data_IF_442878988450
#
_entry.id   IF_442878988450
#
_cell.length_a   1.000
_cell.length_b   1.000
_cell.length_c   1.000
_cell.angle_alpha   90.00
_cell.angle_beta   90.00
_cell.angle_gamma   90.00
#
_symmetry.space_group_name_H-M   'P 1'
#
loop_
_entity.id
_entity.type
_entity.pdbx_description
1 polymer ?
#
# COMPACT_ATOMS: atom_id res chain seq x y z
N UNK A 1 70.30 48.85 -37.26
CA UNK A 1 69.28 50.16 -37.88
C UNK A 1 69.09 49.66 -39.61
N UNK A 2 67.94 49.69 -39.44
CA UNK A 2 66.60 50.69 -39.46
C UNK A 2 65.76 49.59 -39.97
N UNK A 3 64.58 48.84 -39.34
CA UNK A 3 63.17 49.84 -39.11
C UNK A 3 62.57 50.35 -40.40
N UNK A 4 61.93 49.58 -40.90
CA UNK A 4 60.22 50.34 -41.21
C UNK A 4 60.10 50.85 -43.11
N UNK A 5 59.19 50.61 -43.35
CA UNK A 5 57.96 50.59 -43.55
C UNK A 5 57.38 50.26 -45.19
N UNK A 6 56.60 49.05 -45.58
CA UNK A 6 55.61 49.52 -46.52
C UNK A 6 54.78 47.90 -46.43
N UNK A 7 53.72 47.75 -45.42
CA UNK A 7 52.80 48.70 -45.64
C UNK A 7 51.83 48.37 -46.84
N UNK A 8 50.79 47.55 -46.54
CA UNK A 8 49.40 47.43 -47.08
C UNK A 8 49.28 46.52 -48.41
N UNK A 9 48.94 45.31 -47.90
CA UNK A 9 47.23 44.72 -48.67
C UNK A 9 46.87 43.44 -48.11
N UNK A 10 46.80 43.11 -47.22
CA UNK A 10 45.72 42.12 -46.49
C UNK A 10 44.65 42.44 -46.55
N UNK A 11 44.11 42.63 -48.02
CA UNK A 11 42.56 42.74 -48.21
C UNK A 11 42.33 42.00 -49.37
N UNK A 12 40.74 41.16 -48.67
CA UNK A 12 39.72 40.47 -49.70
C UNK A 12 39.53 39.43 -49.41
N UNK A 13 40.58 38.35 -48.74
CA UNK A 13 40.17 36.93 -48.95
C UNK A 13 40.82 36.31 -47.78
N UNK A 14 40.44 36.80 -46.44
CA UNK A 14 40.55 36.65 -44.85
C UNK A 14 39.14 36.59 -44.06
N UNK A 15 38.23 37.43 -44.99
CA UNK A 15 36.58 37.59 -44.44
C UNK A 15 35.76 37.00 -44.98
N UNK A 16 36.34 36.14 -46.26
CA UNK A 16 35.34 34.76 -46.52
C UNK A 16 35.38 33.77 -46.01
N UNK A 17 37.03 33.55 -44.94
CA UNK A 17 37.28 31.87 -44.86
C UNK A 17 36.44 32.72 -43.16
N UNK A 18 36.03 33.67 -42.73
CA UNK A 18 35.63 33.68 -41.08
C UNK A 18 33.83 34.12 -41.42
N UNK A 19 32.89 34.19 -42.67
CA UNK A 19 31.73 34.33 -42.62
C UNK A 19 31.42 32.57 -43.00
N UNK A 20 32.28 31.73 -43.16
CA UNK A 20 31.59 30.38 -44.05
C UNK A 20 31.68 29.40 -42.55
N UNK A 21 32.99 29.67 -41.86
CA UNK A 21 32.79 29.27 -40.27
C UNK A 21 31.90 29.60 -39.74
N UNK A 22 31.32 30.45 -39.53
CA UNK A 22 30.19 31.70 -38.57
C UNK A 22 28.90 30.88 -39.67
N UNK A 23 28.80 30.32 -40.42
CA UNK A 23 27.06 29.45 -40.84
C UNK A 23 26.84 28.20 -40.28
N UNK A 24 28.21 27.40 -39.73
CA UNK A 24 28.25 26.35 -39.39
C UNK A 24 27.74 26.44 -37.93
N UNK A 25 28.31 27.35 -37.17
CA UNK A 25 28.28 27.31 -35.46
C UNK A 25 26.72 27.53 -35.30
N UNK A 26 25.83 27.95 -36.37
CA UNK A 26 23.88 28.05 -36.16
C UNK A 26 23.61 26.67 -36.67
N UNK A 27 24.06 25.65 -37.11
CA UNK A 27 23.94 24.35 -37.95
C UNK A 27 23.62 23.10 -36.84
N UNK A 28 24.44 23.91 -35.32
CA UNK A 28 24.23 22.44 -34.28
C UNK A 28 23.03 23.12 -33.58
N UNK A 29 21.97 23.63 -34.08
CA UNK A 29 21.06 24.11 -33.17
C UNK A 29 19.85 23.27 -33.26
N UNK A 30 19.92 21.57 -33.45
CA UNK A 30 18.42 21.12 -33.94
C UNK A 30 18.90 19.61 -33.89
N UNK A 31 19.25 18.86 -32.51
CA UNK A 31 19.53 17.95 -32.24
C UNK A 31 18.01 17.71 -31.72
N UNK A 32 16.88 16.91 -32.84
CA UNK A 32 15.58 16.43 -31.63
C UNK A 32 16.51 15.38 -30.88
N UNK A 33 16.35 16.06 -29.55
CA UNK A 33 15.94 15.19 -28.40
C UNK A 33 15.00 14.33 -28.23
N UNK A 34 15.80 12.92 -28.92
CA UNK A 34 14.37 12.03 -28.17
C UNK A 34 14.98 11.52 -27.02
N UNK A 35 13.80 12.12 -26.37
CA UNK A 35 14.11 11.74 -25.17
C UNK A 35 13.58 10.18 -25.24
N UNK A 36 14.62 9.32 -24.62
CA UNK A 36 14.39 8.03 -24.69
C UNK A 36 13.36 7.38 -23.59
N UNK A 37 11.77 7.52 -23.77
CA UNK A 37 11.03 7.14 -23.05
C UNK A 37 11.24 5.63 -22.87
N UNK A 38 12.11 5.67 -22.17
CA UNK A 38 12.60 4.04 -21.83
C UNK A 38 11.69 3.76 -20.31
N UNK A 39 10.47 4.58 -19.80
CA UNK A 39 9.79 4.23 -18.72
C UNK A 39 9.84 2.93 -18.35
N UNK A 40 10.64 2.43 -17.22
CA UNK A 40 10.23 1.32 -16.77
C UNK A 40 8.84 1.08 -16.04
N UNK A 41 8.41 0.63 -17.15
CA UNK A 41 6.74 0.06 -16.29
C UNK A 41 6.92 -0.88 -15.26
N UNK A 42 7.13 -0.30 -13.87
CA UNK A 42 7.26 -1.34 -12.58
C UNK A 42 5.93 -1.83 -12.33
N UNK A 43 5.77 -3.69 -12.54
CA UNK A 43 4.44 -4.21 -12.23
C UNK A 43 4.10 -3.71 -10.73
N UNK A 44 3.08 -3.34 -11.24
CA UNK A 44 1.61 -3.31 -9.59
C UNK A 44 2.37 -4.04 -8.75
N UNK A 45 2.65 -3.61 -7.12
CA UNK A 45 2.47 -4.32 -6.32
C UNK A 45 1.00 -4.66 -5.79
N UNK A 46 0.31 -6.25 -5.99
CA UNK A 46 -0.64 -6.31 -4.92
C UNK A 46 -0.30 -6.58 -3.61
N UNK A 47 -1.12 -5.87 -2.86
CA UNK A 47 -1.04 -5.46 -1.48
C UNK A 47 -2.32 -6.17 -1.01
N UNK A 48 -2.48 -7.54 -0.39
CA UNK A 48 -3.86 -8.73 -0.11
C UNK A 48 -3.55 -8.53 0.92
N UNK A 49 -4.96 -7.98 1.73
CA UNK A 49 -4.90 -8.01 3.25
C UNK A 49 -4.81 -9.26 4.04
N UNK A 50 -4.31 -9.26 4.58
CA UNK A 50 -3.70 -10.70 5.63
C UNK A 50 -4.88 -10.95 6.72
N UNK A 51 -6.61 -11.09 5.92
CA UNK A 51 -7.67 -11.13 6.26
C UNK A 51 -7.31 -12.04 8.06
N UNK A 52 -6.25 -12.81 8.23
CA UNK A 52 -6.02 -13.73 9.65
C UNK A 52 -5.38 -13.05 10.98
N UNK A 53 -6.25 -11.78 11.12
CA UNK A 53 -6.61 -11.23 12.45
C UNK A 53 -6.86 -11.74 13.32
N UNK A 54 -6.09 -12.47 14.94
CA UNK A 54 -7.21 -12.71 15.82
C UNK A 54 -7.91 -11.09 16.51
N UNK A 55 -7.65 -10.34 16.32
CA UNK A 55 -8.64 -9.67 16.90
C UNK A 55 -9.31 -8.60 15.29
N UNK A 56 -10.43 -8.52 15.37
CA UNK A 56 -11.52 -8.31 14.37
C UNK A 56 -12.52 -9.05 14.02
N UNK A 57 -13.59 -8.98 13.25
CA UNK A 57 -14.31 -9.74 12.69
C UNK A 57 -13.75 -10.75 11.74
N UNK A 58 -13.88 -11.74 12.11
CA UNK A 58 -13.39 -13.00 11.04
C UNK A 58 -14.21 -13.24 10.01
N UNK A 59 -13.16 -12.80 8.94
CA UNK A 59 -14.50 -13.36 7.24
C UNK A 59 -15.48 -14.51 7.81
N UNK A 60 -16.40 -14.48 8.14
CA UNK A 60 -17.51 -15.90 8.39
C UNK A 60 -17.44 -16.34 9.67
N UNK A 61 -17.88 -17.67 9.47
CA UNK A 61 -18.38 -18.22 10.81
C UNK A 61 -17.20 -19.52 11.72
N UNK A 62 -15.79 -19.10 10.74
CA UNK A 62 -14.68 -19.92 11.45
C UNK A 62 -13.40 -18.94 11.24
N UNK A 63 -13.39 -18.70 12.78
CA UNK A 63 -12.18 -18.16 13.25
C UNK A 63 -10.72 -19.08 13.29
N UNK A 64 -9.67 -18.12 12.55
CA UNK A 64 -8.86 -19.38 12.60
C UNK A 64 -7.63 -18.69 13.63
N UNK A 65 -7.28 -17.70 13.98
CA UNK A 65 -6.62 -17.06 15.16
C UNK A 65 -7.17 -16.39 16.58
N UNK A 66 -6.22 -16.69 17.70
CA UNK A 66 -7.06 -16.06 19.07
C UNK A 66 -5.52 -15.57 19.40
N UNK A 67 -5.92 -14.57 20.47
CA UNK A 67 -5.13 -14.54 21.52
C UNK A 67 -5.29 -14.57 22.55
N UNK A 68 -6.85 -15.69 22.78
CA UNK A 68 -7.02 -16.13 23.66
C UNK A 68 -6.55 -17.69 24.15
N UNK A 69 -5.96 -17.56 25.72
CA UNK A 69 -4.92 -18.73 26.02
C UNK A 69 -3.30 -18.78 25.44
N UNK A 70 -2.83 -17.90 24.93
CA UNK A 70 -1.73 -17.39 24.60
C UNK A 70 -1.19 -16.56 24.67
N UNK A 71 -2.06 -15.27 24.75
CA UNK A 71 -1.63 -13.59 24.99
C UNK A 71 -1.31 -13.31 23.38
N UNK A 72 -1.10 -14.11 22.77
CA UNK A 72 -0.08 -13.65 21.45
C UNK A 72 -1.23 -14.04 20.38
N UNK A 73 -0.85 -13.45 19.23
CA UNK A 73 -1.58 -14.10 17.77
C UNK A 73 -1.09 -15.77 17.47
N UNK A 74 -1.80 -16.46 17.88
CA UNK A 74 -1.66 -18.40 17.77
C UNK A 74 -2.71 -18.74 16.72
N UNK A 75 -2.79 -19.61 16.25
CA UNK A 75 -3.97 -20.17 15.27
C UNK A 75 -4.55 -21.27 16.04
N UNK A 76 -5.42 -21.63 16.28
CA UNK A 76 -6.78 -22.25 17.15
C UNK A 76 -5.86 -23.65 17.36
N UNK A 77 -4.99 -24.29 16.16
CA UNK A 77 -4.55 -25.55 16.18
C UNK A 77 -3.90 -26.13 17.22
N UNK A 78 -2.89 -24.14 17.53
CA UNK A 78 -1.94 -24.32 18.31
C UNK A 78 -2.06 -23.91 20.07
N UNK A 79 -2.96 -24.16 19.73
CA UNK A 79 -3.21 -23.83 21.93
C UNK A 79 -3.51 -24.46 22.46
N UNK A 80 -2.71 -24.74 23.46
CA UNK A 80 -2.78 -26.21 24.17
C UNK A 80 -3.91 -26.10 25.55
N UNK A 81 -4.81 -25.53 24.97
CA UNK A 81 -6.46 -25.42 25.33
C UNK A 81 -7.46 -25.44 24.35
N UNK A 82 -8.49 -26.32 25.49
CA UNK A 82 -9.88 -25.90 24.60
C UNK A 82 -10.54 -24.32 24.57
N UNK A 83 -10.34 -23.39 23.32
CA UNK A 83 -10.94 -22.80 23.08
C UNK A 83 -12.07 -22.60 22.04
N UNK A 84 -13.23 -22.18 22.24
CA UNK A 84 -14.30 -22.20 21.41
C UNK A 84 -15.13 -20.52 21.29
N UNK A 85 -14.67 -19.84 20.13
CA UNK A 85 -14.82 -18.62 19.41
C UNK A 85 -16.45 -19.03 18.88
N UNK A 86 -16.67 -17.14 18.97
CA UNK A 86 -18.33 -16.72 18.11
C UNK A 86 -17.69 -15.64 17.92
N UNK A 87 -18.03 -16.53 16.46
CA UNK A 87 -17.92 -14.99 15.12
C UNK A 87 -18.89 -14.11 14.90
N UNK A 88 -18.45 -12.80 14.42
CA UNK A 88 -19.54 -11.50 14.59
C UNK A 88 -20.49 -11.75 13.68
N UNK A 89 -20.17 -12.76 12.50
CA UNK A 89 -21.17 -12.98 11.72
C UNK A 89 -22.47 -14.45 12.07
N UNK A 90 -21.77 -15.12 13.06
CA UNK A 90 -22.77 -15.70 13.73
C UNK A 90 -23.66 -15.10 14.86
N UNK A 91 -23.05 -14.01 15.26
CA UNK A 91 -24.03 -13.45 15.87
C UNK A 91 -25.28 -12.56 15.60
N UNK A 92 -24.46 -11.66 14.16
CA UNK A 92 -25.35 -11.23 13.53
C UNK A 92 -26.81 -11.83 12.64
N UNK A 93 -26.49 -12.95 12.33
CA UNK A 93 -27.26 -14.32 11.58
C UNK A 93 -28.12 -14.56 12.71
N UNK A 94 -28.18 -14.70 13.82
CA UNK A 94 -29.02 -15.14 14.53
C UNK A 94 -29.03 -14.53 16.14
N UNK A 95 -29.03 -13.32 16.05
CA UNK A 95 -29.49 -11.91 16.67
C UNK A 95 -30.16 -12.39 18.20
N UNK A 96 -28.63 -12.86 18.64
CA UNK A 96 -29.70 -13.15 20.06
C UNK A 96 -29.94 -12.03 20.84
N UNK A 97 -30.72 -11.87 21.06
CA UNK A 97 -31.48 -10.92 22.59
C UNK A 97 -30.08 -10.82 23.69
N UNK A 98 -29.75 -11.56 24.16
CA UNK A 98 -28.94 -11.61 25.28
C UNK A 98 -27.81 -12.44 25.20
N UNK A 99 -26.55 -12.29 25.80
CA UNK A 99 -25.26 -12.83 25.97
C UNK A 99 -25.18 -14.71 26.32
N UNK A 100 -26.08 -14.48 27.57
CA UNK A 100 -26.33 -15.92 27.48
C UNK A 100 -26.62 -17.20 26.52
N UNK A 101 -28.22 -16.18 25.79
CA UNK A 101 -28.30 -16.99 24.57
C UNK A 101 -27.49 -17.45 23.62
N UNK A 102 -26.19 -16.73 23.49
CA UNK A 102 -24.66 -16.87 22.65
C UNK A 102 -24.65 -18.52 23.02
N UNK A 103 -24.28 -18.40 24.84
CA UNK A 103 -23.19 -19.38 25.33
C UNK A 103 -24.02 -20.68 25.32
N UNK A 104 -25.17 -20.69 25.12
CA UNK A 104 -26.28 -21.95 25.14
C UNK A 104 -26.06 -22.84 23.16
N UNK A 105 -25.35 -21.91 22.70
CA UNK A 105 -25.16 -22.48 21.39
C UNK A 105 -23.48 -23.27 21.36
N UNK A 106 -22.68 -22.89 22.70
CA UNK A 106 -21.64 -23.30 22.96
C UNK A 106 -21.63 -24.67 23.70
N UNK A 107 -20.94 -25.48 22.95
CA UNK A 107 -20.14 -26.96 23.80
C UNK A 107 -19.63 -26.80 25.32
N UNK A 108 -20.04 -27.63 25.58
CA UNK A 108 -19.30 -27.43 27.27
C UNK A 108 -19.54 -26.50 28.11
N UNK A 109 -20.76 -25.50 27.75
CA UNK A 109 -21.00 -24.07 28.21
C UNK A 109 -22.80 -24.31 28.41
N UNK A 110 -23.14 -24.18 30.26
CA UNK A 110 -24.40 -24.32 30.29
C UNK A 110 -24.34 -22.49 30.82
N UNK A 111 -25.82 -22.22 30.38
CA UNK A 111 -26.29 -20.84 30.57
C UNK A 111 -27.64 -20.96 31.37
N UNK A 112 -26.83 -20.89 32.71
CA UNK A 112 -28.13 -20.78 33.48
C UNK A 112 -29.16 -19.76 33.99
N UNK A 113 -29.77 -19.70 33.07
CA UNK A 113 -31.09 -18.37 32.87
C UNK A 113 -31.71 -18.03 34.53
N UNK A 114 -30.72 -17.44 35.46
CA UNK A 114 -31.31 -16.77 36.78
C UNK A 114 -31.79 -15.18 36.88
N UNK A 115 -32.78 -14.99 36.26
CA UNK A 115 -32.79 -13.51 36.00
C UNK A 115 -32.85 -12.31 35.50
N UNK A 116 -32.98 -12.49 34.11
CA UNK A 116 -33.14 -11.47 33.16
C UNK A 116 -34.29 -10.21 33.39
N UNK A 117 -35.22 -10.16 34.02
CA UNK A 117 -36.36 -9.60 34.71
C UNK A 117 -36.02 -8.00 35.47
N UNK A 118 -35.20 -7.17 34.93
CA UNK A 118 -35.19 -6.43 35.51
C UNK A 118 -35.63 -5.09 34.23
N UNK A 119 -36.05 -5.30 33.51
CA UNK A 119 -36.16 -4.51 32.28
C UNK A 119 -37.53 -3.76 32.52
N UNK A 120 -37.90 -2.59 32.97
CA UNK A 120 -38.51 -1.53 32.88
C UNK A 120 -40.35 -1.96 33.10
N UNK A 121 -40.58 -1.34 34.34
CA UNK A 121 -42.16 -0.65 33.91
C UNK A 121 -41.88 0.25 35.33
N UNK A 122 -41.52 1.51 35.30
CA UNK A 122 -41.71 2.58 35.76
C UNK A 122 -42.99 3.55 35.08
N UNK A 123 -43.93 3.81 35.68
CA UNK A 123 -45.15 4.62 35.34
C UNK A 123 -46.12 4.26 35.96
#
# INVERSE_FOLDING_TARGET
MRMDMDSVAVGRNRMVGFVLAATCLSALGSFPAVAQDNAAELSPINIEEQTDSPIGPDEGYIAKNTTTGSKTDTPLKEIPQSVSVVTRKQLDDRQPAQLEDTLSYLAGVTSSPWASTTASTSA
#
